data_IF_856313189687
#
_entry.id   IF_856313189687
#
_cell.length_a   1.000
_cell.length_b   1.000
_cell.length_c   1.000
_cell.angle_alpha   90.00
_cell.angle_beta   90.00
_cell.angle_gamma   90.00
#
_symmetry.space_group_name_H-M   'P 1'
#
loop_
_entity.id
_entity.type
_entity.pdbx_description
1 polymer ?
#
# COMPACT_ATOMS: atom_id res chain seq x y z
N UNK A 1 55.88 -21.69 -27.70
CA UNK A 1 55.07 -21.69 -26.55
C UNK A 1 54.71 -20.41 -26.29
N UNK A 2 52.61 -20.61 -26.57
CA UNK A 2 52.44 -19.77 -27.48
C UNK A 2 51.48 -19.18 -26.04
N UNK A 3 51.78 -17.43 -26.07
CA UNK A 3 50.70 -16.41 -25.13
C UNK A 3 50.14 -15.92 -25.53
N UNK A 4 48.80 -17.12 -24.86
CA UNK A 4 47.70 -17.21 -25.77
C UNK A 4 46.50 -15.88 -24.49
N UNK A 5 46.24 -15.11 -25.42
CA UNK A 5 44.73 -14.38 -25.71
C UNK A 5 44.75 -13.51 -24.17
N UNK A 6 44.17 -12.47 -24.50
CA UNK A 6 43.37 -11.07 -23.95
C UNK A 6 42.35 -11.62 -23.04
N UNK A 7 42.40 -11.58 -22.03
CA UNK A 7 41.06 -11.62 -20.97
C UNK A 7 40.91 -10.43 -20.80
N UNK A 8 39.97 -10.14 -21.95
CA UNK A 8 38.81 -9.12 -21.70
C UNK A 8 39.15 -8.19 -20.10
N UNK A 9 39.10 -7.09 -20.51
CA UNK A 9 38.69 -6.11 -19.27
C UNK A 9 37.60 -5.18 -19.67
N UNK A 10 36.70 -5.80 -19.50
CA UNK A 10 35.10 -4.94 -19.35
C UNK A 10 33.71 -5.26 -18.32
N UNK A 11 34.77 -6.71 -17.23
CA UNK A 11 33.73 -6.23 -16.22
C UNK A 11 33.71 -5.23 -15.21
N UNK A 12 34.67 -4.36 -15.10
CA UNK A 12 34.82 -2.85 -14.15
C UNK A 12 34.25 -1.86 -15.06
N UNK A 13 33.12 -1.83 -15.50
CA UNK A 13 32.40 -0.17 -16.14
C UNK A 13 30.93 -0.55 -15.10
N UNK A 14 30.67 -1.07 -14.08
CA UNK A 14 29.54 -1.19 -13.13
C UNK A 14 29.82 -0.71 -12.28
N UNK A 15 29.61 0.89 -12.28
CA UNK A 15 29.51 1.48 -10.21
C UNK A 15 28.81 0.55 -9.73
N UNK A 16 29.96 0.46 -8.33
CA UNK A 16 29.12 -0.42 -7.04
C UNK A 16 28.27 0.80 -6.38
N UNK A 17 28.30 1.99 -6.93
CA UNK A 17 27.93 2.79 -6.01
C UNK A 17 26.48 2.91 -6.15
N UNK A 18 25.32 2.20 -6.91
CA UNK A 18 24.07 2.54 -6.59
C UNK A 18 23.14 1.52 -6.40
N UNK A 19 23.91 0.77 -5.66
CA UNK A 19 23.15 -0.76 -4.55
C UNK A 19 22.88 -0.55 -3.21
N UNK A 20 22.68 0.86 -2.93
CA UNK A 20 22.52 0.68 -1.29
C UNK A 20 20.90 1.41 -0.95
N UNK A 21 20.43 2.09 -1.83
CA UNK A 21 19.10 3.09 -2.23
C UNK A 21 17.82 2.36 -2.26
N UNK A 22 17.70 0.62 -1.89
CA UNK A 22 16.77 0.46 -2.35
C UNK A 22 16.28 -0.18 -0.72
N UNK A 23 17.24 0.04 0.58
CA UNK A 23 16.65 -0.72 1.71
C UNK A 23 16.14 0.05 2.47
N UNK A 24 15.91 1.40 2.25
CA UNK A 24 15.71 2.42 3.56
C UNK A 24 14.62 3.45 3.05
N UNK A 25 13.68 2.74 2.34
CA UNK A 25 12.42 3.70 1.81
C UNK A 25 10.99 3.22 2.43
N UNK A 26 10.92 2.36 3.56
CA UNK A 26 10.20 1.41 4.31
C UNK A 26 9.67 2.46 5.69
N UNK A 27 10.88 3.47 6.24
CA UNK A 27 10.48 3.31 7.45
C UNK A 27 10.06 5.18 8.22
N UNK A 28 10.34 6.08 6.77
CA UNK A 28 10.36 7.04 6.88
C UNK A 28 9.14 7.93 6.44
N UNK A 29 7.86 7.45 6.45
CA UNK A 29 6.70 7.98 6.23
C UNK A 29 5.70 8.22 7.07
N UNK A 30 6.19 8.59 8.45
CA UNK A 30 5.59 9.79 9.39
C UNK A 30 4.64 10.66 8.47
N UNK A 31 3.16 9.99 7.45
CA UNK A 31 2.88 11.02 6.62
C UNK A 31 2.27 11.62 7.77
N UNK A 32 1.88 12.92 8.10
CA UNK A 32 0.97 13.60 8.73
C UNK A 32 -0.39 13.37 8.58
N UNK A 33 -1.36 13.29 9.40
CA UNK A 33 -2.94 13.01 8.70
C UNK A 33 -3.25 13.68 7.33
N UNK A 34 -3.07 13.24 6.30
CA UNK A 34 -3.09 14.36 5.15
C UNK A 34 -4.54 14.71 4.86
N UNK A 35 -4.44 15.54 4.35
CA UNK A 35 -5.94 16.39 4.36
C UNK A 35 -6.14 15.95 2.59
N UNK A 36 -6.80 14.97 2.84
CA UNK A 36 -7.77 14.50 1.51
C UNK A 36 -8.13 15.61 0.75
N UNK A 37 -7.73 15.44 -0.15
CA UNK A 37 -8.65 16.50 -1.20
C UNK A 37 -9.90 15.78 -1.23
N UNK A 38 -10.78 16.79 -1.99
CA UNK A 38 -12.43 16.55 -2.37
C UNK A 38 -11.82 15.36 -3.41
N UNK A 39 -11.14 15.39 -4.02
CA UNK A 39 -10.82 14.41 -5.55
C UNK A 39 -10.25 12.89 -4.68
N UNK A 40 -9.31 12.67 -3.59
CA UNK A 40 -9.05 11.70 -3.03
C UNK A 40 -9.79 10.81 -2.49
N UNK A 41 -11.10 11.53 -1.56
CA UNK A 41 -12.14 11.35 -1.20
C UNK A 41 -12.95 10.95 -1.53
N UNK A 42 -13.23 11.33 -3.16
CA UNK A 42 -14.52 10.56 -3.64
C UNK A 42 -13.64 9.54 -4.04
N UNK A 43 -12.19 9.48 -4.69
CA UNK A 43 -11.79 7.92 -5.41
C UNK A 43 -11.34 6.78 -4.32
N UNK A 44 -11.50 7.02 -2.81
CA UNK A 44 -11.75 7.09 -0.83
C UNK A 44 -13.17 5.70 -1.51
N UNK A 45 -14.03 6.75 -1.47
CA UNK A 45 -15.17 6.25 -1.34
C UNK A 45 -15.65 5.62 -2.46
N UNK A 46 -15.44 5.74 -3.16
CA UNK A 46 -15.58 4.67 -4.75
C UNK A 46 -14.73 3.56 -4.38
N UNK A 47 -13.68 3.50 -4.20
CA UNK A 47 -13.47 2.19 -3.86
C UNK A 47 -13.64 0.85 -2.72
N UNK A 48 -13.90 2.09 -1.69
CA UNK A 48 -14.80 1.17 -0.68
C UNK A 48 -16.04 0.78 -1.37
N UNK A 49 -17.10 1.98 -1.58
CA UNK A 49 -18.25 1.05 -2.47
C UNK A 49 -18.29 0.04 -3.23
N UNK A 50 -16.97 0.43 -4.34
CA UNK A 50 -16.60 -1.05 -5.02
C UNK A 50 -16.16 -1.99 -4.45
N UNK A 51 -15.32 -2.38 -2.79
CA UNK A 51 -15.48 -3.15 -2.31
C UNK A 51 -16.47 -3.95 -1.25
N UNK A 52 -17.29 -2.68 -1.14
CA UNK A 52 -18.98 -3.43 -0.86
C UNK A 52 -19.60 -3.95 -1.41
N UNK A 53 -20.00 -3.13 -2.62
CA UNK A 53 -21.05 -3.86 -4.25
C UNK A 53 -20.41 -5.25 -4.23
N UNK A 54 -19.41 -5.66 -4.33
CA UNK A 54 -18.17 -6.87 -4.87
C UNK A 54 -17.61 -7.99 -3.72
N UNK A 55 -18.33 -7.34 -2.73
CA UNK A 55 -17.29 -8.15 -1.51
C UNK A 55 -16.46 -8.41 -1.52
N UNK A 56 -15.57 -7.71 -2.16
CA UNK A 56 -13.62 -7.76 -2.29
C UNK A 56 -13.13 -7.26 -0.91
N UNK A 57 -11.81 -8.59 -0.77
CA UNK A 57 -11.22 -7.76 0.22
C UNK A 57 -10.56 -6.32 0.19
N UNK A 58 -10.64 -5.64 0.78
CA UNK A 58 -10.12 -4.40 0.76
C UNK A 58 -8.74 -3.90 1.92
N UNK A 59 -7.68 -3.45 1.33
CA UNK A 59 -6.71 -3.56 2.30
C UNK A 59 -6.87 -1.33 2.28
N UNK A 60 -7.26 -1.01 3.84
CA UNK A 60 -7.38 0.66 4.17
C UNK A 60 -6.34 0.64 5.01
N UNK A 61 -5.96 2.24 5.10
CA UNK A 61 -4.94 2.57 5.79
C UNK A 61 -5.03 3.49 6.26
N UNK A 62 -5.21 3.42 7.87
CA UNK A 62 -5.74 3.99 8.98
C UNK A 62 -4.44 4.84 9.74
N UNK A 63 -4.62 6.39 9.72
CA UNK A 63 -3.82 6.75 10.66
C UNK A 63 -4.34 6.89 12.04
N UNK A 64 -3.46 6.37 12.84
CA UNK A 64 -3.78 6.17 14.47
C UNK A 64 -2.79 6.64 15.46
N UNK A 65 -3.03 7.62 16.20
CA UNK A 65 -1.62 7.70 17.25
C UNK A 65 0.09 8.15 16.85
N UNK A 66 -0.22 8.88 15.31
CA UNK A 66 1.06 9.25 14.73
C UNK A 66 1.56 7.74 13.81
N UNK A 67 0.95 6.76 13.72
CA UNK A 67 0.83 5.42 13.19
C UNK A 67 -0.08 5.21 11.81
N UNK A 68 1.00 4.74 10.81
CA UNK A 68 -0.62 3.97 10.15
C UNK A 68 -0.38 2.56 10.11
N UNK A 69 -1.88 2.27 10.47
CA UNK A 69 -2.04 0.61 10.57
C UNK A 69 -2.75 0.58 9.91
N UNK A 70 -2.88 -0.60 8.93
CA UNK A 70 -3.18 -1.20 7.58
C UNK A 70 -4.24 -2.34 8.22
N UNK A 71 -4.98 -2.36 7.52
CA UNK A 71 -6.11 -3.05 8.00
C UNK A 71 -6.88 -3.79 6.68
N UNK A 72 -6.57 -5.17 6.66
CA UNK A 72 -7.66 -6.07 4.82
C UNK A 72 -8.28 -6.82 5.83
N UNK A 73 -9.70 -6.70 4.92
CA UNK A 73 -10.87 -7.65 5.05
C UNK A 73 -11.71 -7.24 4.27
N UNK A 74 -13.28 -7.62 4.30
CA UNK A 74 -13.89 -7.43 3.81
C UNK A 74 -15.07 -6.36 4.54
N UNK A 75 -15.24 -5.42 3.54
CA UNK A 75 -16.24 -4.35 4.40
C UNK A 75 -17.96 -5.15 3.94
N UNK A 76 -18.15 -5.50 5.58
CA UNK A 76 -19.21 -6.02 6.04
C UNK A 76 -20.26 -4.74 5.92
N UNK A 77 -20.24 -3.77 6.20
CA UNK A 77 -21.11 -2.30 6.28
C UNK A 77 -20.50 -1.48 6.25
N UNK A 78 -20.82 -0.14 5.59
CA UNK A 78 -20.38 0.77 5.54
C UNK A 78 -21.70 2.06 5.99
N UNK A 79 -20.73 2.53 6.95
CA UNK A 79 -21.92 4.02 7.08
C UNK A 79 -21.41 5.47 6.93
N UNK A 80 -21.58 6.60 6.69
CA UNK A 80 -21.28 8.00 6.19
C UNK A 80 -19.78 8.34 6.67
N UNK A 81 -19.84 8.14 7.87
CA UNK A 81 -18.26 8.38 8.71
C UNK A 81 -17.60 7.00 9.37
N UNK A 82 -18.14 5.97 9.06
CA UNK A 82 -17.73 4.53 9.58
C UNK A 82 -18.08 3.62 8.60
N UNK A 83 -16.60 2.95 8.85
CA UNK A 83 -16.53 1.50 8.11
C UNK A 83 -16.28 0.34 8.62
N UNK A 84 -17.58 -0.82 8.99
CA UNK A 84 -17.27 -1.87 9.38
C UNK A 84 -16.46 -3.04 8.62
N UNK A 85 -15.43 -3.22 8.79
CA UNK A 85 -14.44 -4.24 8.27
C UNK A 85 -14.48 -5.60 9.15
N UNK A 86 -14.55 -6.43 8.32
CA UNK A 86 -14.13 -7.98 8.58
C UNK A 86 -13.24 -8.38 8.43
N UNK A 87 -12.25 -8.69 9.20
CA UNK A 87 -10.44 -9.14 9.08
C UNK A 87 -11.26 -10.56 8.94
N UNK A 88 -10.14 -11.32 8.89
CA UNK A 88 -9.83 -13.16 9.28
C UNK A 88 -10.32 -13.34 11.01
N UNK A 89 -9.88 -12.49 11.39
CA UNK A 89 -9.64 -12.20 13.09
C UNK A 89 -10.32 -11.89 13.74
N UNK A 90 -11.17 -10.51 13.59
CA UNK A 90 -12.30 -9.98 14.20
C UNK A 90 -12.71 -8.86 13.29
N UNK A 91 -13.96 -8.38 13.71
CA UNK A 91 -14.84 -7.32 12.88
C UNK A 91 -14.40 -5.77 13.92
N UNK A 92 -13.93 -5.01 12.88
CA UNK A 92 -13.28 -3.90 13.61
C UNK A 92 -13.80 -2.60 13.06
N UNK A 93 -14.79 -1.68 13.46
CA UNK A 93 -15.08 -0.30 13.31
C UNK A 93 -13.96 0.77 13.01
N UNK A 94 -13.62 1.01 11.95
CA UNK A 94 -12.78 2.22 11.64
C UNK A 94 -13.61 3.37 10.72
N UNK A 95 -13.27 4.59 11.67
CA UNK A 95 -13.40 5.96 10.72
C UNK A 95 -13.22 6.06 9.91
N UNK A 96 -14.13 6.39 8.52
CA UNK A 96 -13.41 7.24 7.47
C UNK A 96 -12.54 7.96 7.14
N UNK A 97 -13.08 9.13 8.67
CA UNK A 97 -11.72 10.10 7.93
C UNK A 97 -10.51 9.83 8.91
N UNK A 98 -10.34 9.09 9.09
CA UNK A 98 -8.91 8.47 9.82
C UNK A 98 -8.42 7.70 8.83
N UNK A 99 -8.88 7.40 7.30
CA UNK A 99 -8.70 6.04 6.67
C UNK A 99 -7.86 6.92 5.69
N UNK A 100 -6.86 6.90 5.24
CA UNK A 100 -5.86 7.54 4.69
C UNK A 100 -5.78 7.16 3.03
N UNK A 101 -6.05 5.59 2.94
CA UNK A 101 -6.29 5.14 1.63
C UNK A 101 -6.94 4.21 1.78
N UNK A 102 -7.44 3.25 0.34
CA UNK A 102 -7.82 2.09 0.40
C UNK A 102 -7.78 1.67 -0.89
N UNK A 103 -6.97 0.42 -0.91
CA UNK A 103 -6.79 -0.55 -2.19
C UNK A 103 -7.67 -1.72 -1.92
N UNK A 104 -8.24 -2.02 -3.41
CA UNK A 104 -8.86 -3.12 -3.67
C UNK A 104 -7.91 -4.18 -3.49
N UNK A 105 -8.02 -5.52 -2.89
CA UNK A 105 -7.14 -6.79 -3.40
C UNK A 105 -7.95 -7.26 -4.00
N UNK A 106 -7.95 -6.85 -6.04
CA UNK A 106 -8.56 -7.53 -6.77
C UNK A 106 -7.43 -8.53 -7.02
N UNK A 107 -7.87 -9.92 -6.63
CA UNK A 107 -7.44 -10.98 -6.66
C UNK A 107 -7.36 -11.27 -8.55
N UNK A 108 -6.53 -10.80 -9.77
CA UNK A 108 -7.10 -10.90 -10.94
C UNK A 108 -7.26 -11.95 -11.25
N UNK A 109 -7.87 -13.30 -10.83
CA UNK A 109 -7.99 -14.34 -11.58
C UNK A 109 -8.52 -14.53 -13.02
N UNK A 110 -7.93 -14.09 -13.70
CA UNK A 110 -8.21 -14.48 -15.35
C UNK A 110 -8.86 -16.45 -15.43
#
# INVERSE_FOLDING_TARGET
MIKDRGTIKWASMMLPEHLELLREYKEEYTEQPRELTEWELEELQKTINQAFNQQLTVTVEVWKDHTITQWTGIVKSMNTNELILETLLKTESIPIPNIQSAQLDADYYD
#
